data_IF_144152256714
#
_entry.id   IF_144152256714
#
_cell.length_a   1.000
_cell.length_b   1.000
_cell.length_c   1.000
_cell.angle_alpha   90.00
_cell.angle_beta   90.00
_cell.angle_gamma   90.00
#
_symmetry.space_group_name_H-M   'P 1'
#
loop_
_entity.id
_entity.type
_entity.pdbx_description
1 polymer ?
#
# COMPACT_ATOMS: atom_id res chain seq x y z
N UNK A 1 -11.13 28.73 -15.47
CA UNK A 1 -11.40 28.05 -13.70
C UNK A 1 -11.83 26.87 -13.75
N UNK A 2 -13.30 26.27 -14.51
CA UNK A 2 -14.55 25.79 -14.20
C UNK A 2 -13.64 24.92 -14.62
N UNK A 3 -13.29 24.66 -16.10
CA UNK A 3 -12.72 23.20 -16.76
C UNK A 3 -11.48 22.68 -15.93
N UNK A 4 -10.99 23.54 -15.64
CA UNK A 4 -9.62 22.95 -15.00
C UNK A 4 -9.73 22.54 -13.43
N UNK A 5 -10.97 23.24 -12.90
CA UNK A 5 -11.49 22.19 -11.48
C UNK A 5 -11.99 20.94 -12.04
N UNK A 6 -12.98 20.80 -12.82
CA UNK A 6 -13.53 19.20 -13.91
C UNK A 6 -11.96 18.40 -14.04
N UNK A 7 -11.42 18.72 -14.42
CA UNK A 7 -10.56 17.70 -14.80
C UNK A 7 -9.34 17.47 -13.65
N UNK A 8 -9.12 18.19 -12.52
CA UNK A 8 -8.62 17.65 -11.46
C UNK A 8 -9.69 16.98 -10.79
N UNK A 9 -10.55 16.98 -10.95
CA UNK A 9 -11.66 16.81 -9.93
C UNK A 9 -11.93 15.02 -10.52
N UNK A 10 -11.42 14.73 -12.29
CA UNK A 10 -12.19 13.71 -12.77
C UNK A 10 -10.72 13.02 -12.64
N UNK A 11 -9.33 13.45 -12.81
CA UNK A 11 -8.22 13.01 -12.43
C UNK A 11 -7.91 12.40 -10.87
N UNK A 12 -8.25 12.84 -10.08
CA UNK A 12 -8.47 12.47 -8.40
C UNK A 12 -9.58 11.39 -8.55
N UNK A 13 -10.78 11.10 -8.80
CA UNK A 13 -11.74 10.36 -9.20
C UNK A 13 -10.71 9.16 -10.00
N UNK A 14 -10.42 8.98 -10.93
CA UNK A 14 -9.25 8.25 -11.59
C UNK A 14 -8.73 7.73 -10.75
N UNK A 15 -8.06 7.99 -10.06
CA UNK A 15 -6.99 7.40 -8.85
C UNK A 15 -8.01 6.60 -8.08
N UNK A 16 -8.91 7.41 -7.63
CA UNK A 16 -9.48 6.20 -6.36
C UNK A 16 -10.46 5.18 -7.37
N UNK A 17 -10.46 5.20 -8.15
CA UNK A 17 -10.99 4.33 -9.44
C UNK A 17 -10.26 3.20 -9.26
N UNK A 18 -9.10 3.78 -9.98
CA UNK A 18 -8.08 2.87 -10.47
C UNK A 18 -7.74 1.53 -9.16
N UNK A 19 -7.32 2.36 -7.76
CA UNK A 19 -7.45 1.76 -6.62
C UNK A 19 -8.17 0.92 -6.28
N UNK A 20 -9.76 1.05 -6.71
CA UNK A 20 -10.54 0.27 -6.21
C UNK A 20 -10.71 -0.92 -7.00
N UNK A 21 -10.60 -0.72 -8.64
CA UNK A 21 -10.44 -1.95 -9.49
C UNK A 21 -9.08 -2.50 -8.77
N UNK A 22 -7.66 -2.46 -8.72
CA UNK A 22 -7.09 -3.20 -8.73
C UNK A 22 -7.47 -4.04 -7.16
N UNK A 23 -7.65 -3.42 -6.38
CA UNK A 23 -8.20 -3.82 -5.07
C UNK A 23 -9.13 -5.27 -5.09
N UNK A 24 -9.72 -5.19 -6.07
CA UNK A 24 -11.33 -6.25 -6.12
C UNK A 24 -10.60 -7.32 -7.67
N UNK A 25 -9.64 -6.82 -8.09
CA UNK A 25 -8.75 -7.45 -9.33
C UNK A 25 -8.00 -8.54 -9.25
N UNK A 26 -7.62 -8.82 -7.98
CA UNK A 26 -6.43 -9.27 -7.67
C UNK A 26 -6.54 -10.85 -8.52
N UNK A 27 -7.85 -11.69 -8.89
CA UNK A 27 -8.25 -12.72 -9.65
C UNK A 27 -7.04 -12.57 -11.04
N UNK A 28 -7.05 -11.57 -11.52
CA UNK A 28 -6.39 -11.21 -12.95
C UNK A 28 -4.82 -10.74 -12.86
N UNK A 29 -4.17 -11.16 -11.22
CA UNK A 29 -2.67 -11.29 -11.49
C UNK A 29 -2.11 -9.30 -11.04
N UNK A 30 -3.35 -8.54 -10.90
CA UNK A 30 -2.94 -7.20 -10.24
C UNK A 30 -2.12 -7.74 -8.80
N UNK A 31 -0.63 -7.02 -8.06
CA UNK A 31 -0.27 -6.99 -7.10
C UNK A 31 -0.59 -5.90 -6.50
N UNK A 32 -1.19 -5.72 -5.22
CA UNK A 32 -1.33 -5.15 -4.39
C UNK A 32 0.16 -4.61 -3.54
N UNK A 33 0.31 -3.34 -3.52
CA UNK A 33 1.72 -3.08 -2.48
C UNK A 33 1.40 -3.68 -0.88
N UNK A 34 1.91 -5.32 -1.13
CA UNK A 34 2.16 -5.95 0.11
C UNK A 34 3.74 -5.39 0.57
N UNK A 35 3.70 -5.26 2.12
CA UNK A 35 5.24 -5.26 2.87
C UNK A 35 5.84 -6.41 2.18
N UNK A 36 5.59 -7.46 2.18
CA UNK A 36 6.13 -8.88 1.40
C UNK A 36 6.05 -9.12 0.36
N UNK A 37 7.09 -9.69 -0.46
CA UNK A 37 7.34 -9.42 -1.74
C UNK A 37 6.94 -11.06 -2.66
N UNK A 38 5.77 -9.94 -3.27
CA UNK A 38 4.71 -11.15 -3.71
C UNK A 38 5.73 -11.30 -5.34
N UNK A 39 5.32 -12.07 -6.18
CA UNK A 39 6.42 -12.42 -7.78
C UNK A 39 5.26 -11.69 -8.72
N UNK A 40 5.59 -10.70 -8.91
CA UNK A 40 4.82 -10.41 -10.37
C UNK A 40 4.64 -11.25 -11.85
N UNK A 41 3.78 -12.06 -11.66
CA UNK A 41 3.35 -12.83 -12.80
C UNK A 41 3.34 -12.91 -13.84
N UNK A 42 2.86 -11.58 -14.36
CA UNK A 42 2.46 -11.17 -15.57
C UNK A 42 2.79 -9.80 -15.68
N UNK A 43 4.28 -9.34 -15.79
CA UNK A 43 4.77 -8.13 -16.02
C UNK A 43 4.56 -7.01 -17.02
N UNK A 44 4.39 -7.45 -18.26
CA UNK A 44 3.63 -6.42 -19.99
C UNK A 44 2.62 -6.48 -19.55
N UNK A 45 1.39 -7.17 -18.96
CA UNK A 45 0.13 -7.53 -19.00
C UNK A 45 -0.06 -6.49 -17.94
N UNK A 46 0.46 -6.26 -16.87
CA UNK A 46 0.47 -5.09 -15.56
C UNK A 46 0.75 -4.03 -16.37
N UNK A 47 1.73 -3.76 -17.08
CA UNK A 47 2.48 -2.57 -17.15
C UNK A 47 1.22 -2.18 -18.58
N UNK A 48 0.58 -2.77 -19.43
CA UNK A 48 -0.52 -2.37 -20.21
C UNK A 48 -1.77 -2.31 -19.12
N UNK A 49 -2.46 -2.61 -18.65
CA UNK A 49 -3.43 -2.35 -17.98
C UNK A 49 -3.31 -0.81 -17.11
N UNK A 50 -1.85 -1.10 -16.70
CA UNK A 50 -1.76 0.35 -15.91
C UNK A 50 -1.98 1.42 -16.42
N UNK A 51 -1.70 1.44 -18.04
CA UNK A 51 -1.41 2.40 -19.15
C UNK A 51 -2.71 2.76 -19.61
N UNK A 52 -3.29 1.77 -20.41
CA UNK A 52 -4.71 2.01 -20.60
C UNK A 52 -5.58 2.34 -20.29
N UNK A 53 -5.96 1.84 -18.77
CA UNK A 53 -7.19 2.28 -17.54
C UNK A 53 -7.23 3.44 -17.86
N UNK A 54 -6.68 4.69 -17.66
CA UNK A 54 -6.20 6.04 -17.80
C UNK A 54 -7.30 6.54 -19.23
N UNK A 55 -6.49 6.01 -19.92
CA UNK A 55 -7.29 6.15 -21.45
C UNK A 55 -8.23 5.75 -21.82
N UNK A 56 -8.69 4.80 -21.76
CA UNK A 56 -10.12 3.95 -21.29
C UNK A 56 -11.31 4.96 -20.83
N UNK A 57 -10.69 5.12 -19.68
CA UNK A 57 -11.20 6.34 -18.58
C UNK A 57 -11.34 7.46 -19.17
N UNK A 58 -10.51 8.37 -19.55
CA UNK A 58 -11.10 9.52 -20.33
C UNK A 58 -11.82 9.41 -21.80
N UNK A 59 -12.06 8.46 -22.38
CA UNK A 59 -12.90 8.00 -23.88
C UNK A 59 -14.31 8.06 -23.29
N UNK A 60 -14.54 6.59 -22.24
CA UNK A 60 -16.02 7.34 -21.73
C UNK A 60 -16.21 8.17 -21.09
N UNK A 61 -15.53 8.99 -20.16
CA UNK A 61 -16.08 10.15 -19.96
C UNK A 61 -16.49 11.18 -20.88
N UNK A 62 -15.45 11.16 -21.73
CA UNK A 62 -15.73 11.90 -23.06
C UNK A 62 -16.71 12.07 -23.76
N UNK A 63 -17.17 10.43 -24.34
CA UNK A 63 -18.01 9.88 -25.27
C UNK A 63 -19.78 10.78 -23.93
N UNK A 64 -19.46 10.47 -22.53
CA UNK A 64 -20.97 10.54 -21.60
C UNK A 64 -20.65 12.58 -21.80
N UNK A 65 -19.63 13.19 -21.37
CA UNK A 65 -19.82 14.49 -21.39
C UNK A 65 -20.22 14.59 -23.41
N UNK A 66 -19.98 14.21 -24.46
CA UNK A 66 -20.43 15.11 -25.46
C UNK A 66 -22.27 14.54 -25.47
N UNK A 67 -22.09 13.13 -25.00
CA UNK A 67 -24.06 12.88 -24.92
C UNK A 67 -24.77 13.83 -24.55
N UNK A 68 -24.22 14.17 -23.37
CA UNK A 68 -25.49 15.22 -22.34
C UNK A 68 -24.94 16.57 -22.90
N UNK A 69 -24.24 17.04 -23.85
CA UNK A 69 -24.31 18.41 -24.39
C UNK A 69 -23.21 19.09 -23.52
N UNK A 70 -22.38 18.46 -22.71
CA UNK A 70 -21.38 19.07 -21.89
C UNK A 70 -20.00 19.44 -22.36
N UNK A 71 -19.74 19.52 -24.11
CA UNK A 71 -18.33 19.76 -25.26
C UNK A 71 -17.52 20.53 -24.30
N UNK A 72 -17.79 21.90 -24.06
CA UNK A 72 -16.93 22.44 -23.47
C UNK A 72 -15.87 21.98 -21.97
N UNK A 73 -16.26 20.54 -21.45
CA UNK A 73 -15.43 20.08 -20.63
C UNK A 73 -14.13 19.05 -20.85
N UNK A 74 -14.87 18.64 -22.68
CA UNK A 74 -13.85 17.89 -22.93
C UNK A 74 -12.25 18.48 -23.97
N UNK A 75 -12.56 19.07 -24.22
CA UNK A 75 -11.33 20.37 -24.32
C UNK A 75 -10.39 20.26 -23.50
N UNK A 76 -9.04 19.37 -24.55
CA UNK A 76 -7.78 19.08 -24.03
C UNK A 76 -8.04 18.00 -22.55
N UNK A 77 -9.20 17.69 -22.15
CA UNK A 77 -9.12 16.48 -22.05
C UNK A 77 -8.00 15.46 -21.59
N UNK A 78 -7.26 15.28 -22.05
CA UNK A 78 -6.36 14.18 -21.70
C UNK A 78 -5.19 15.02 -20.71
N UNK A 79 -5.52 16.30 -20.61
CA UNK A 79 -4.94 16.93 -18.86
C UNK A 79 -5.22 15.99 -18.08
N UNK A 80 -6.46 15.53 -18.02
CA UNK A 80 -6.98 14.92 -16.46
C UNK A 80 -5.97 13.76 -16.31
N UNK A 81 -5.40 12.78 -17.49
CA UNK A 81 -4.47 12.07 -16.70
C UNK A 81 -3.02 12.81 -16.18
N UNK A 82 -2.51 13.80 -16.63
CA UNK A 82 -1.32 14.20 -15.99
C UNK A 82 -1.97 14.66 -14.69
N UNK A 83 -3.21 15.02 -14.17
CA UNK A 83 -3.80 15.49 -13.01
C UNK A 83 -3.76 14.30 -11.93
N UNK A 84 -4.12 13.08 -12.67
CA UNK A 84 -4.33 11.62 -12.03
C UNK A 84 -2.28 11.37 -11.43
N UNK A 85 -1.56 11.86 -12.76
CA UNK A 85 -0.22 11.20 -12.20
C UNK A 85 0.17 12.15 -11.24
N UNK A 86 -0.51 13.35 -11.27
CA UNK A 86 0.29 14.08 -10.28
C UNK A 86 -0.10 14.01 -8.62
N UNK A 87 -1.44 13.83 -8.94
CA UNK A 87 -2.37 13.40 -7.51
C UNK A 87 -1.55 11.99 -7.03
N UNK A 88 -1.32 10.90 -7.73
CA UNK A 88 -1.08 9.45 -7.30
C UNK A 88 0.42 9.97 -7.31
N UNK A 89 1.34 10.77 -7.66
CA UNK A 89 3.02 10.93 -7.19
C UNK A 89 2.52 11.76 -5.78
N UNK A 90 2.25 12.89 -5.67
CA UNK A 90 1.77 13.30 -4.14
C UNK A 90 1.35 12.54 -3.22
N UNK A 91 0.53 12.11 -3.60
CA UNK A 91 -0.41 10.77 -2.29
C UNK A 91 0.92 9.67 -2.15
N UNK A 92 1.36 9.26 -2.74
CA UNK A 92 2.72 8.36 -2.81
C UNK A 92 3.84 8.87 -1.87
N UNK A 93 4.18 10.39 -2.38
CA UNK A 93 5.31 11.03 -1.51
C UNK A 93 4.87 11.32 -0.27
N UNK A 94 3.34 11.51 0.17
CA UNK A 94 2.79 12.39 1.52
C UNK A 94 2.52 11.08 2.60
N UNK A 95 2.31 9.84 1.50
CA UNK A 95 2.35 8.62 2.22
C UNK A 95 3.86 7.95 2.51
N UNK A 96 4.65 8.24 2.54
CA UNK A 96 6.12 7.67 2.93
C UNK A 96 6.60 6.45 1.85
N UNK A 97 5.29 6.23 0.67
CA UNK A 97 5.31 4.98 0.40
C UNK A 97 6.41 5.05 -1.13
N UNK A 98 7.05 6.15 -1.64
CA UNK A 98 7.98 7.02 -2.50
C UNK A 98 9.23 5.64 -2.52
N UNK A 99 9.52 5.14 -1.10
CA UNK A 99 10.83 4.38 -1.08
C UNK A 99 10.52 2.74 -1.89
N UNK A 100 9.27 2.77 -1.84
CA UNK A 100 8.88 1.37 -2.10
C UNK A 100 8.45 1.28 -3.98
N UNK A 101 8.47 2.57 -4.49
CA UNK A 101 8.30 2.52 -5.99
C UNK A 101 9.53 2.38 -6.40
N UNK A 102 9.35 1.68 -7.72
CA UNK A 102 10.05 1.90 -8.84
C UNK A 102 10.40 3.37 -9.54
N UNK A 103 10.95 4.00 -9.30
CA UNK A 103 10.74 5.14 -10.01
C UNK A 103 11.17 4.84 -11.81
N UNK A 104 12.27 4.40 -12.12
CA UNK A 104 11.99 3.94 -13.47
C UNK A 104 10.64 3.20 -13.99
N UNK A 105 10.25 2.24 -13.62
CA UNK A 105 8.96 2.11 -13.96
C UNK A 105 7.74 2.86 -14.00
N UNK A 106 8.20 3.75 -13.16
CA UNK A 106 7.04 4.76 -12.36
C UNK A 106 7.30 5.82 -13.63
N UNK A 107 8.24 6.25 -14.12
CA UNK A 107 8.09 7.39 -15.29
C UNK A 107 8.07 6.71 -16.60
N UNK A 108 8.53 5.33 -16.81
CA UNK A 108 8.04 4.27 -18.16
C UNK A 108 6.25 4.63 -17.82
N UNK A 109 5.74 4.45 -16.79
CA UNK A 109 4.37 4.29 -16.99
C UNK A 109 3.98 6.17 -17.21
N UNK A 110 4.79 6.88 -16.97
CA UNK A 110 3.82 8.22 -16.84
C UNK A 110 4.08 8.73 -18.18
N UNK A 111 5.16 8.63 -18.65
CA UNK A 111 5.56 8.83 -20.48
C UNK A 111 4.30 8.47 -21.19
N UNK A 112 4.29 7.03 -21.06
CA UNK A 112 3.72 6.18 -21.69
C UNK A 112 1.95 6.69 -21.93
N UNK A 113 1.61 6.82 -20.57
CA UNK A 113 0.00 7.31 -20.18
C UNK A 113 0.14 8.68 -20.82
N UNK A 114 0.57 10.25 -20.85
CA UNK A 114 0.88 11.33 -21.13
C UNK A 114 1.04 10.97 -23.29
N UNK A 115 2.02 10.44 -23.81
CA UNK A 115 1.82 10.24 -24.58
C UNK A 115 0.65 9.57 -25.80
N UNK A 116 0.16 8.21 -25.00
CA UNK A 116 -1.42 7.92 -25.78
C UNK A 116 -2.46 8.85 -25.25
N UNK A 117 -2.73 9.10 -24.28
CA UNK A 117 -3.70 10.05 -23.84
C UNK A 117 -3.70 11.36 -24.79
N UNK A 118 -2.43 11.73 -25.02
CA UNK A 118 -2.72 13.30 -25.57
C UNK A 118 -3.20 12.54 -27.39
N UNK A 119 -2.34 11.59 -28.03
CA UNK A 119 -2.70 10.92 -29.44
C UNK A 119 -4.27 10.60 -29.16
N UNK A 120 -4.65 9.92 -28.41
CA UNK A 120 -6.05 9.29 -28.00
C UNK A 120 -7.30 11.02 -28.38
N UNK A 121 -6.71 11.52 -27.78
CA UNK A 121 -7.43 13.27 -27.65
C UNK A 121 -7.76 13.56 -29.12
N UNK A 122 -6.21 13.75 -29.82
CA UNK A 122 -6.24 14.57 -31.10
C UNK A 122 -7.05 13.74 -32.22
N UNK A 123 -6.63 12.12 -31.87
CA UNK A 123 -7.08 11.37 -33.39
C UNK A 123 -8.91 10.56 -33.12
N UNK A 124 -9.17 10.15 -31.51
CA UNK A 124 -10.17 10.20 -31.49
C UNK A 124 -11.29 10.74 -31.01
N UNK A 125 -10.94 11.22 -29.58
CA UNK A 125 -11.75 12.00 -29.00
C UNK A 125 -12.33 13.22 -29.67
N UNK A 126 -11.44 14.46 -29.89
CA UNK A 126 -11.70 15.62 -30.51
C UNK A 126 -12.44 15.80 -31.50
N UNK A 127 -12.10 14.83 -32.68
CA UNK A 127 -12.69 14.48 -33.81
C UNK A 127 -14.13 13.79 -33.98
N UNK A 128 -14.34 13.36 -32.59
CA UNK A 128 -15.18 12.13 -32.56
C UNK A 128 -15.64 10.72 -33.66
N UNK A 129 -14.21 9.89 -33.91
CA UNK A 129 -14.05 9.00 -34.70
C UNK A 129 -14.66 8.02 -34.31
N UNK A 130 -14.99 7.61 -35.26
CA UNK A 130 -15.80 5.79 -34.84
C UNK A 130 -14.74 4.96 -34.05
N UNK A 131 -15.04 4.36 -32.98
CA UNK A 131 -13.76 3.68 -32.51
C UNK A 131 -13.81 2.29 -32.70
N UNK A 132 -14.40 1.63 -33.86
CA UNK A 132 -14.60 0.45 -34.28
C UNK A 132 -13.68 -0.04 -35.63
N UNK A 133 -12.43 -0.63 -35.80
CA UNK A 133 -12.16 -0.47 -36.45
C UNK A 133 -12.09 -1.42 -37.72
N UNK A 134 -12.11 -0.78 -38.91
CA UNK A 134 -12.02 -1.02 -40.14
C UNK A 134 -10.72 -2.27 -40.52
N UNK A 135 -11.61 -3.80 -40.41
CA UNK A 135 -10.92 -4.94 -40.86
C UNK A 135 -10.50 -5.40 -42.14
N UNK A 136 -10.65 -4.37 -42.86
CA UNK A 136 -10.68 -4.41 -44.71
C UNK A 136 -9.16 -4.49 -44.73
N UNK A 137 -7.49 -4.39 -44.22
CA UNK A 137 -6.99 -4.57 -44.33
C UNK A 137 -6.05 -5.93 -43.70
N UNK A 138 -5.41 -6.46 -44.77
CA UNK A 138 -4.25 -7.89 -44.31
C UNK A 138 -3.34 -7.53 -43.61
N UNK A 139 -2.70 -6.07 -43.70
CA UNK A 139 -1.64 -5.19 -43.09
C UNK A 139 -2.06 -5.19 -41.43
N UNK A 140 -3.31 -5.04 -40.70
CA UNK A 140 -3.74 -5.21 -39.82
C UNK A 140 -3.93 -6.25 -39.07
N UNK A 141 -4.07 -7.64 -39.73
CA UNK A 141 -3.84 -8.49 -38.91
C UNK A 141 -2.47 -8.96 -38.98
N UNK A 142 -1.43 -8.44 -39.94
CA UNK A 142 0.28 -8.51 -39.46
C UNK A 142 0.53 -8.11 -38.31
N UNK A 143 -0.09 -6.62 -38.20
CA UNK A 143 0.75 -5.92 -36.84
C UNK A 143 -0.21 -6.55 -35.48
N UNK A 144 -1.13 -7.08 -35.46
CA UNK A 144 -2.02 -7.77 -34.63
C UNK A 144 -0.80 -9.05 -33.87
N UNK A 145 -0.49 -9.86 -34.89
CA UNK A 145 0.34 -10.78 -34.94
C UNK A 145 1.59 -10.68 -33.72
N UNK A 146 2.56 -9.34 -34.49
CA UNK A 146 3.47 -8.77 -34.49
C UNK A 146 3.52 -8.25 -32.48
N UNK A 147 1.97 -7.89 -32.41
CA UNK A 147 1.55 -7.43 -30.93
C UNK A 147 1.55 -8.39 -30.20
N UNK A 148 0.83 -9.24 -31.03
CA UNK A 148 0.78 -10.81 -29.71
C UNK A 148 2.38 -10.96 -29.46
N UNK A 149 2.91 -10.99 -30.26
CA UNK A 149 4.32 -11.59 -30.08
C UNK A 149 5.17 -10.79 -29.43
N UNK A 150 5.13 -9.84 -29.24
CA UNK A 150 6.04 -8.58 -28.50
C UNK A 150 5.30 -8.75 -26.75
N UNK A 151 3.76 -9.18 -26.95
CA UNK A 151 3.24 -9.31 -25.91
C UNK A 151 3.75 -10.39 -24.97
N UNK A 152 4.04 -11.87 -25.47
CA UNK A 152 4.22 -12.54 -25.08
C UNK A 152 5.91 -13.14 -24.85
N UNK A 153 6.53 -11.73 -25.60
CA UNK A 153 7.98 -11.80 -25.18
C UNK A 153 7.86 -10.87 -23.87
N UNK A 154 7.21 -9.70 -23.52
CA UNK A 154 7.80 -8.73 -22.89
C UNK A 154 7.03 -9.72 -21.48
N UNK A 155 6.22 -10.24 -21.05
CA UNK A 155 5.34 -11.14 -20.24
C UNK A 155 6.65 -12.11 -20.00
N UNK A 156 7.35 -12.74 -20.69
CA UNK A 156 8.51 -13.46 -20.29
C UNK A 156 9.69 -13.34 -19.97
N UNK A 157 9.77 -11.95 -19.88
CA UNK A 157 10.79 -10.99 -18.98
C UNK A 157 10.45 -10.80 -17.53
N UNK A 158 11.40 -11.11 -16.83
CA UNK A 158 11.54 -11.70 -15.25
C UNK A 158 12.24 -10.69 -14.80
N UNK A 159 11.24 -9.87 -13.73
CA UNK A 159 12.15 -8.43 -13.31
C UNK A 159 13.26 -8.75 -11.79
N UNK A 160 14.00 -8.59 -11.71
CA UNK A 160 15.05 -8.72 -10.85
C UNK A 160 13.75 -8.70 -9.49
N UNK A 161 13.78 -9.72 -8.43
CA UNK A 161 13.22 -9.74 -7.49
C UNK A 161 14.19 -9.08 -6.08
N UNK A 162 15.52 -9.40 -6.23
CA UNK A 162 16.80 -8.30 -5.00
C UNK A 162 16.67 -7.08 -5.13
N UNK A 163 16.02 -6.06 -6.48
CA UNK A 163 16.22 -4.81 -6.68
C UNK A 163 14.85 -4.41 -5.48
N UNK A 164 13.56 -5.32 -5.88
CA UNK A 164 12.40 -5.03 -5.36
C UNK A 164 12.90 -5.41 -3.06
N UNK A 165 13.53 -6.15 -3.16
CA UNK A 165 13.83 -6.75 -1.84
C UNK A 165 14.35 -5.31 -1.16
N UNK A 166 15.65 -5.04 -1.70
CA UNK A 166 16.26 -3.97 -1.49
C UNK A 166 15.54 -2.49 -0.94
N UNK A 167 14.47 -2.30 -1.96
CA UNK A 167 13.94 -1.09 -1.59
C UNK A 167 12.85 -1.11 -0.64
N UNK A 168 12.27 -2.47 0.10
CA UNK A 168 11.69 -3.15 0.81
C UNK A 168 12.54 -2.62 2.25
N UNK A 169 13.73 -3.55 1.77
CA UNK A 169 14.65 -2.85 3.30
C UNK A 169 14.87 -1.56 3.64
N UNK A 170 15.14 -1.06 2.48
CA UNK A 170 15.23 0.61 2.57
C UNK A 170 13.63 1.41 3.25
N UNK A 171 13.01 1.09 2.70
CA UNK A 171 11.42 1.32 3.51
C UNK A 171 11.26 1.17 5.14
N UNK A 172 11.46 -0.23 5.51
CA UNK A 172 11.27 -0.91 6.68
C UNK A 172 12.82 -0.15 7.40
N UNK A 173 13.80 -0.20 7.50
CA UNK A 173 14.63 0.90 8.01
C UNK A 173 14.61 2.33 8.24
N UNK A 174 14.20 2.44 7.14
CA UNK A 174 13.16 4.51 7.32
C UNK A 174 12.75 4.38 8.18
N UNK A 175 11.63 3.41 8.22
CA UNK A 175 10.44 3.74 9.18
C UNK A 175 10.78 2.84 10.67
N UNK A 176 11.47 2.31 11.00
CA UNK A 176 12.04 1.71 12.00
C UNK A 176 12.93 3.09 12.86
N UNK A 177 13.90 3.59 12.08
CA UNK A 177 14.82 4.82 12.69
C UNK A 177 13.40 6.06 12.67
N UNK A 178 12.28 6.21 12.21
CA UNK A 178 11.65 7.12 12.58
C UNK A 178 10.69 7.17 13.90
N UNK A 179 10.22 5.48 13.72
CA UNK A 179 9.36 5.52 14.97
C UNK A 179 10.24 5.20 16.12
N UNK A 180 11.83 4.33 16.04
CA UNK A 180 12.89 4.77 17.38
C UNK A 180 13.03 5.57 18.00
N UNK A 181 12.76 6.74 17.17
CA UNK A 181 13.49 8.26 17.30
C UNK A 181 12.39 8.90 18.31
N UNK A 182 10.80 8.86 18.03
CA UNK A 182 10.15 9.46 18.22
C UNK A 182 9.31 8.61 19.61
N UNK A 183 9.62 7.24 19.84
CA UNK A 183 8.92 6.43 20.96
C UNK A 183 9.71 5.62 21.19
N UNK A 184 10.99 5.31 20.94
CA UNK A 184 12.30 4.22 21.76
C UNK A 184 12.38 4.61 22.93
N UNK A 185 12.20 5.31 23.67
CA UNK A 185 12.14 5.55 24.88
C UNK A 185 10.82 5.16 25.44
N UNK A 186 9.95 5.61 25.37
CA UNK A 186 8.40 4.78 25.61
C UNK A 186 8.52 3.25 25.47
N UNK A 187 8.50 2.98 24.68
CA UNK A 187 8.56 1.47 23.97
C UNK A 187 9.20 0.49 24.91
N UNK A 188 10.76 1.17 25.23
CA UNK A 188 11.71 0.19 25.90
C UNK A 188 11.54 0.16 27.49
N UNK A 189 10.97 1.69 28.06
CA UNK A 189 10.53 1.74 29.62
C UNK A 189 9.64 0.73 29.76
N UNK A 190 7.92 0.57 28.74
CA UNK A 190 7.65 -0.33 28.62
C UNK A 190 7.46 -1.48 29.07
N UNK A 191 8.17 -2.06 27.67
CA UNK A 191 8.44 -3.32 27.36
C UNK A 191 9.45 -4.06 28.17
N UNK A 192 11.24 -3.27 28.33
CA UNK A 192 11.91 -3.92 29.35
C UNK A 192 12.65 -4.90 28.26
N UNK A 193 11.81 -5.80 27.52
CA UNK A 193 12.66 -6.33 26.59
C UNK A 193 12.62 -6.66 25.29
N UNK A 194 13.88 -6.57 24.27
CA UNK A 194 13.77 -6.48 23.09
C UNK A 194 12.91 -6.93 22.07
N UNK A 195 12.75 -8.13 22.18
CA UNK A 195 11.52 -9.17 21.51
C UNK A 195 10.40 -7.93 21.35
N UNK A 196 9.81 -7.72 22.52
CA UNK A 196 8.52 -7.21 22.53
C UNK A 196 8.81 -5.95 22.01
N UNK A 197 9.89 -5.15 22.18
CA UNK A 197 10.18 -4.07 21.31
C UNK A 197 10.01 -4.34 19.47
N UNK A 198 10.41 -5.41 19.37
CA UNK A 198 10.44 -5.78 17.92
C UNK A 198 9.07 -6.20 16.94
N UNK A 199 8.35 -6.72 18.09
CA UNK A 199 6.91 -6.75 18.07
C UNK A 199 5.73 -5.60 17.98
N UNK A 200 6.35 -4.34 18.35
CA UNK A 200 5.75 -3.08 19.05
C UNK A 200 6.23 -2.36 17.83
N UNK A 201 7.37 -2.08 17.54
CA UNK A 201 7.65 -1.88 15.62
C UNK A 201 7.08 -1.86 14.94
N UNK A 202 7.25 -3.82 14.51
CA UNK A 202 6.17 -4.00 13.53
C UNK A 202 4.68 -4.02 13.18
N UNK A 203 4.15 -3.48 14.61
CA UNK A 203 2.85 -3.65 14.55
C UNK A 203 2.75 -2.10 14.24
N UNK A 204 3.28 -0.82 14.70
CA UNK A 204 3.12 0.36 14.41
C UNK A 204 3.74 0.45 12.74
N UNK A 205 4.85 -0.45 12.56
CA UNK A 205 4.63 -0.08 11.03
C UNK A 205 4.02 -0.33 10.08
N UNK A 206 3.19 -1.86 10.68
CA UNK A 206 2.05 -2.68 9.24
C UNK A 206 1.02 -1.84 9.37
N UNK A 207 0.54 -1.00 10.94
CA UNK A 207 -0.22 0.04 10.64
C UNK A 207 -0.47 1.16 10.35
N UNK A 208 0.70 2.10 10.53
CA UNK A 208 1.31 3.37 10.04
C UNK A 208 0.88 2.78 8.32
N UNK A 209 1.65 1.46 7.45
CA UNK A 209 1.26 1.28 6.29
C UNK A 209 -0.04 1.43 5.51
N UNK A 210 -0.42 0.66 6.19
CA UNK A 210 -2.03 0.72 5.79
C UNK A 210 -3.23 1.44 6.32
N UNK A 211 -2.40 2.48 7.34
CA UNK A 211 -3.16 4.21 7.48
C UNK A 211 -2.41 5.19 7.96
N UNK A 212 -2.13 5.54 6.80
CA UNK A 212 -0.93 6.60 7.03
C UNK A 212 -1.55 7.95 7.79
N UNK A 213 -0.61 9.09 8.12
CA UNK A 213 -1.06 9.87 8.69
C UNK A 213 -2.19 11.20 8.17
N UNK A 214 -2.24 10.89 7.23
CA UNK A 214 -3.55 11.38 6.45
C UNK A 214 -4.89 11.05 6.74
N UNK A 215 -5.08 9.28 6.47
CA UNK A 215 -6.17 8.69 7.05
C UNK A 215 -6.23 9.04 8.40
N UNK A 216 -5.23 8.97 9.05
CA UNK A 216 -5.66 9.20 10.47
C UNK A 216 -6.48 10.20 10.99
N UNK A 217 -5.72 11.53 10.44
CA UNK A 217 -6.23 12.52 10.68
C UNK A 217 -7.67 12.67 9.96
N UNK A 218 -8.21 12.25 9.03
CA UNK A 218 -9.72 11.87 8.74
C UNK A 218 -10.28 11.27 9.29
N UNK A 219 -10.15 10.20 9.82
CA UNK A 219 -10.38 9.42 11.17
C UNK A 219 -10.21 10.75 12.50
N UNK A 220 -9.69 11.15 12.96
CA UNK A 220 -9.72 12.29 14.16
C UNK A 220 -10.81 12.85 13.90
N UNK A 221 -11.02 13.52 12.61
CA UNK A 221 -11.87 14.17 12.35
C UNK A 221 -13.11 13.93 12.59
N UNK A 222 -13.64 13.07 11.81
CA UNK A 222 -14.87 12.38 11.97
C UNK A 222 -14.62 12.02 13.29
N UNK A 223 -14.13 11.38 14.00
CA UNK A 223 -14.19 11.28 15.70
C UNK A 223 -14.79 12.18 16.33
N UNK A 224 -14.31 13.50 15.93
CA UNK A 224 -14.83 14.88 16.46
C UNK A 224 -16.28 15.11 16.41
N UNK A 225 -16.56 14.66 14.98
CA UNK A 225 -17.93 15.28 14.41
C UNK A 225 -18.89 14.04 15.17
N UNK A 226 -18.78 12.69 15.36
CA UNK A 226 -19.40 12.01 15.71
C UNK A 226 -19.73 10.94 16.72
N UNK A 227 -18.46 11.71 17.54
CA UNK A 227 -18.25 10.83 18.83
C UNK A 227 -18.48 9.19 19.12
N UNK A 228 -18.08 8.34 18.10
CA UNK A 228 -17.87 7.24 18.09
C UNK A 228 -17.04 6.60 18.38
N UNK A 229 -16.92 5.57 19.73
CA UNK A 229 -15.37 4.78 19.77
C UNK A 229 -15.14 3.94 18.40
N UNK A 230 -13.99 3.95 18.07
CA UNK A 230 -13.19 3.69 17.09
C UNK A 230 -11.40 3.77 17.29
N UNK A 231 -10.73 2.81 16.70
CA UNK A 231 -9.75 2.80 16.44
C UNK A 231 -8.84 4.08 16.08
N UNK A 232 -8.07 4.56 16.78
CA UNK A 232 -7.60 5.61 16.70
C UNK A 232 -5.92 5.76 16.66
N UNK A 233 -4.85 6.52 16.29
CA UNK A 233 -3.43 6.43 16.78
C UNK A 233 -2.34 5.87 15.49
N UNK A 234 -1.41 5.81 15.86
CA UNK A 234 -0.56 5.02 15.03
C UNK A 234 -0.49 3.51 15.23
N UNK A 235 -0.90 3.26 16.21
CA UNK A 235 -1.04 2.05 16.31
C UNK A 235 -2.46 1.60 16.37
N UNK A 236 -3.26 2.23 16.29
CA UNK A 236 -4.40 1.77 15.93
C UNK A 236 -5.65 0.98 17.23
N UNK A 237 -5.21 1.99 18.41
CA UNK A 237 -6.00 1.29 19.57
C UNK A 237 -7.52 1.74 19.64
N UNK A 238 -7.97 1.18 19.91
CA UNK A 238 -9.61 1.13 19.92
C UNK A 238 -9.86 2.49 21.50
N UNK A 239 -10.42 3.54 20.74
CA UNK A 239 -10.77 4.41 22.30
C UNK A 239 -12.08 5.01 21.69
N UNK A 240 -12.46 5.66 23.12
CA UNK A 240 -13.89 6.14 23.02
C UNK A 240 -13.68 7.84 23.34
N UNK A 241 -12.32 8.08 23.61
CA UNK A 241 -11.61 9.49 23.33
C UNK A 241 -10.88 10.15 22.28
N UNK A 242 -11.11 11.19 21.96
CA UNK A 242 -9.69 11.14 21.00
C UNK A 242 -8.47 11.38 21.85
N UNK A 243 -7.52 10.37 20.76
CA UNK A 243 -6.12 10.17 21.72
C UNK A 243 -5.30 10.46 20.45
N UNK A 244 -3.78 11.05 20.86
CA UNK A 244 -2.78 11.42 19.72
C UNK A 244 -1.75 10.08 19.68
N UNK A 245 -1.24 10.09 18.93
CA UNK A 245 -0.06 8.84 18.28
C UNK A 245 0.66 8.38 19.33
N UNK A 246 1.27 9.51 20.62
CA UNK A 246 1.87 9.14 21.76
C UNK A 246 0.91 8.22 22.49
N UNK A 247 -0.14 8.78 22.97
CA UNK A 247 -0.99 7.82 23.67
C UNK A 247 -1.64 6.33 23.02
N UNK A 248 -1.70 6.78 21.69
CA UNK A 248 -1.78 5.06 21.07
C UNK A 248 -0.81 4.38 20.77
N UNK A 249 0.75 4.54 20.95
CA UNK A 249 1.76 3.54 21.24
C UNK A 249 2.01 3.24 22.73
N UNK A 250 1.40 4.52 23.74
CA UNK A 250 1.70 3.86 24.56
C UNK A 250 0.68 3.12 25.29
N UNK A 251 -0.85 3.20 25.09
CA UNK A 251 -1.98 2.33 25.41
C UNK A 251 -1.73 1.05 24.50
N UNK A 252 -0.92 0.55 22.98
CA UNK A 252 -0.78 -0.07 22.17
C UNK A 252 0.31 -1.72 22.90
N UNK A 253 1.54 -0.44 23.53
CA UNK A 253 2.48 -1.12 24.16
C UNK A 253 2.05 -1.93 25.38
N UNK A 254 1.82 -1.50 26.14
CA UNK A 254 0.75 -1.57 27.23
C UNK A 254 -0.07 -2.89 26.82
N UNK A 255 -0.58 -3.25 26.04
CA UNK A 255 -1.59 -4.28 25.44
C UNK A 255 -0.91 -5.54 25.02
N UNK A 256 0.31 -5.12 24.25
CA UNK A 256 1.58 -5.94 24.10
C UNK A 256 1.79 -6.56 25.44
N UNK A 257 2.58 -5.96 26.20
CA UNK A 257 2.93 -6.63 27.59
C UNK A 257 2.05 -7.50 28.39
N UNK A 258 0.76 -6.58 28.52
CA UNK A 258 -0.31 -7.37 29.32
C UNK A 258 -0.67 -8.74 28.42
N UNK A 259 -0.79 -8.63 26.97
CA UNK A 259 -1.05 -10.47 26.14
C UNK A 259 0.70 -11.00 26.79
N UNK A 260 1.02 -10.99 26.69
CA UNK A 260 2.90 -11.30 27.17
C UNK A 260 2.26 -11.54 29.01
N UNK A 261 1.89 -11.01 29.71
CA UNK A 261 1.73 -11.32 30.95
C UNK A 261 0.82 -12.52 31.05
N UNK A 262 -0.17 -12.29 30.42
CA UNK A 262 -1.26 -13.11 30.42
C UNK A 262 -0.88 -14.73 29.89
N UNK A 263 0.03 -14.84 29.10
CA UNK A 263 0.78 -15.98 28.18
C UNK A 263 1.38 -16.85 29.05
N UNK A 264 2.05 -15.97 30.19
CA UNK A 264 3.22 -16.27 31.40
C UNK A 264 2.44 -16.74 32.35
N UNK A 265 1.07 -16.34 32.58
CA UNK A 265 0.34 -17.20 33.58
C UNK A 265 -0.49 -18.19 33.24
N UNK A 266 -0.91 -18.71 31.97
CA UNK A 266 -0.87 -19.85 31.08
C UNK A 266 -0.67 -20.24 29.94
N UNK A 267 0.92 -20.79 30.66
CA UNK A 267 1.54 -21.47 29.36
C UNK A 267 1.02 -22.59 29.18
N UNK A 268 0.58 -22.61 27.93
CA UNK A 268 -0.04 -24.00 27.13
C UNK A 268 0.89 -24.95 26.89
N UNK A 269 2.17 -25.00 27.21
CA UNK A 269 3.08 -25.71 27.33
C UNK A 269 3.88 -26.47 28.21
N UNK A 270 4.03 -27.29 29.54
CA UNK A 270 4.59 -28.06 29.57
C UNK A 270 5.60 -28.75 29.50
N UNK A 271 6.67 -28.07 28.45
CA UNK A 271 7.93 -28.60 27.54
C UNK A 271 8.82 -27.97 27.35
N UNK A 272 9.88 -29.55 26.99
CA UNK A 272 11.38 -28.90 27.66
C UNK A 272 11.61 -27.81 26.00
N UNK A 273 10.91 -27.95 25.17
CA UNK A 273 10.82 -27.16 23.86
C UNK A 273 10.35 -26.06 23.70
N UNK A 274 10.65 -25.08 24.57
CA UNK A 274 9.96 -23.75 24.20
C UNK A 274 10.51 -23.19 23.28
N UNK A 275 9.21 -22.16 21.98
CA UNK A 275 9.76 -21.76 20.92
C UNK A 275 9.52 -19.80 21.37
N UNK A 276 9.70 -19.09 21.05
CA UNK A 276 9.75 -17.38 20.94
C UNK A 276 8.43 -17.45 19.83
N UNK A 277 8.16 -18.33 19.29
CA UNK A 277 7.13 -17.57 18.24
C UNK A 277 5.59 -18.15 18.63
N UNK A 278 5.59 -19.11 19.95
CA UNK A 278 4.60 -19.22 20.75
C UNK A 278 3.80 -18.10 21.56
N UNK A 279 4.88 -17.66 22.18
CA UNK A 279 4.57 -16.16 22.73
C UNK A 279 4.19 -15.33 21.85
N UNK A 280 4.85 -15.02 20.91
CA UNK A 280 4.77 -14.02 19.91
C UNK A 280 3.75 -14.05 18.92
N UNK A 281 3.17 -15.08 18.35
CA UNK A 281 1.90 -15.74 17.86
C UNK A 281 0.43 -15.09 18.78
N UNK A 282 0.95 -15.66 20.33
CA UNK A 282 -0.34 -14.96 21.09
C UNK A 282 -0.27 -13.95 21.12
N UNK A 283 0.99 -13.17 21.43
CA UNK A 283 0.22 -11.64 21.72
C UNK A 283 0.28 -10.94 21.08
N UNK A 284 0.14 -11.17 19.26
CA UNK A 284 -0.31 -10.64 17.91
C UNK A 284 -1.38 -10.63 17.93
N UNK A 285 -1.93 -12.03 18.00
CA UNK A 285 -3.50 -12.51 18.20
C UNK A 285 -4.43 -11.94 19.13
N UNK A 286 -3.31 -12.09 20.08
CA UNK A 286 -4.46 -10.75 21.03
C UNK A 286 -4.48 -9.39 20.79
N UNK A 287 -3.65 -8.99 19.89
CA UNK A 287 -3.42 -7.55 19.24
C UNK A 287 -4.64 -7.38 18.34
N UNK A 288 -4.70 -8.17 17.26
CA UNK A 288 -5.95 -8.80 16.23
C UNK A 288 -6.14 -9.86 15.63
N UNK A 289 -6.73 -10.61 15.61
CA UNK A 289 -7.34 -11.90 15.39
C UNK A 289 -7.08 -12.22 13.90
N UNK A 290 -6.82 -11.01 12.94
CA UNK A 290 -6.92 -11.34 11.78
C UNK A 290 -5.70 -12.06 11.44
N UNK A 291 -6.21 -13.21 10.17
CA UNK A 291 -4.85 -14.34 10.06
C UNK A 291 -3.86 -14.05 9.21
N UNK A 292 -4.48 -13.14 8.30
CA UNK A 292 -3.36 -12.27 7.28
C UNK A 292 -2.35 -11.40 8.54
N UNK A 293 -3.01 -10.60 9.05
CA UNK A 293 -2.36 -9.70 10.11
C UNK A 293 -1.66 -10.64 10.80
N UNK A 294 -1.80 -11.67 11.83
CA UNK A 294 -0.73 -12.13 11.95
C UNK A 294 0.13 -12.45 11.86
N UNK A 295 0.30 -13.42 9.85
CA UNK A 295 1.43 -13.37 9.22
C UNK A 295 2.23 -12.75 8.89
N UNK A 296 2.03 -11.05 8.54
CA UNK A 296 2.38 -10.09 8.29
C UNK A 296 3.39 -9.11 9.58
N UNK A 297 2.81 -9.24 10.55
CA UNK A 297 3.36 -8.75 11.51
C UNK A 297 4.25 -9.62 11.75
N UNK A 298 4.01 -10.94 12.57
CA UNK A 298 5.46 -12.04 12.80
C UNK A 298 6.52 -11.59 11.78
N UNK A 299 6.34 -12.20 10.19
CA UNK A 299 7.11 -11.80 9.97
C UNK A 299 8.12 -10.41 9.82
N UNK A 300 7.49 -9.60 9.88
CA UNK A 300 7.89 -8.11 10.19
C UNK A 300 8.80 -7.89 11.19
N UNK A 301 7.97 -8.57 12.55
CA UNK A 301 8.81 -8.48 13.90
C UNK A 301 10.11 -9.36 13.69
N UNK A 302 10.62 -10.71 13.22
CA UNK A 302 11.13 -11.17 13.15
C UNK A 302 12.39 -10.41 12.15
N UNK A 303 12.35 -10.14 11.01
CA UNK A 303 12.70 -8.86 10.35
C UNK A 303 13.60 -8.12 11.30
N UNK A 304 12.59 -7.18 12.09
CA UNK A 304 13.03 -6.09 12.87
C UNK A 304 14.08 -6.98 13.87
N UNK A 305 13.73 -7.76 14.48
CA UNK A 305 14.27 -8.54 15.85
C UNK A 305 15.79 -9.22 15.31
N UNK A 306 15.98 -9.67 13.71
CA UNK A 306 17.01 -10.10 12.76
C UNK A 306 18.02 -8.48 12.62
N UNK A 307 17.38 -8.02 12.18
CA UNK A 307 18.40 -6.51 11.74
C UNK A 307 18.79 -5.62 12.57
N UNK A 308 17.83 -5.28 14.13
CA UNK A 308 18.20 -4.13 14.69
C UNK A 308 18.24 -4.70 16.30
N UNK A 309 18.24 -6.11 17.11
CA UNK A 309 18.71 -6.46 18.18
C UNK A 309 18.74 -7.90 17.86
N UNK A 310 20.05 -8.16 16.92
CA UNK A 310 20.73 -9.13 16.46
C UNK A 310 21.67 -9.93 17.30
N UNK A 311 21.51 -9.21 18.32
CA UNK A 311 22.61 -10.01 19.51
C UNK A 311 21.96 -9.61 20.99
N UNK A 312 20.65 -9.78 20.65
CA UNK A 312 19.56 -9.92 22.06
C UNK A 312 19.78 -10.70 22.88
N UNK A 313 20.03 -11.09 24.12
CA UNK A 313 19.68 -12.00 24.99
C UNK A 313 18.68 -12.81 25.44
N UNK A 314 17.38 -11.68 25.50
CA UNK A 314 16.21 -11.58 25.81
C UNK A 314 15.40 -12.87 25.12
N UNK A 315 14.46 -13.21 25.90
CA UNK A 315 13.52 -14.45 25.19
C UNK A 315 12.04 -14.19 25.77
N UNK A 316 11.36 -14.59 25.60
CA UNK A 316 10.03 -14.50 25.34
C UNK A 316 9.57 -15.65 26.30
N UNK A 317 10.64 -17.02 27.03
CA UNK A 317 10.49 -18.44 27.33
C UNK A 317 10.00 -17.54 28.98
N UNK A 318 9.19 -18.37 29.35
CA UNK A 318 8.58 -18.19 30.89
C UNK A 318 9.09 -18.92 32.03
N UNK A 319 10.15 -20.15 31.12
CA UNK A 319 11.17 -20.13 32.21
C UNK A 319 12.59 -19.81 32.29
N UNK A 320 13.09 -19.06 31.89
CA UNK A 320 14.18 -17.98 31.94
C UNK A 320 14.17 -16.82 32.46
N UNK A 321 14.97 -16.66 33.90
CA UNK A 321 14.77 -15.74 33.99
C UNK A 321 15.14 -13.72 33.91
N UNK A 322 14.27 -13.93 32.26
CA UNK A 322 14.66 -12.73 31.66
C UNK A 322 13.42 -12.13 30.82
N UNK A 323 12.37 -13.00 31.03
CA UNK A 323 11.26 -12.68 30.85
C UNK A 323 10.43 -11.64 31.50
N UNK A 324 10.75 -10.63 31.98
CA UNK A 324 10.47 -9.04 31.79
C UNK A 324 11.27 -8.61 33.31
#
# INVERSE_FOLDING_TARGET
MEILLVHIILGVGLFFLINWIGKHSYSIGYMEISIFVKTEEAPALNFLIRVLTPIVYIIIVSTSLYYFGLDKFVWNIYLVNIYYILFRLIFNLATNRGLLLNWYRQFLYWTAIVVISYFTYEKLIKVKANILPDFTTVANELWIIILIFIFQVANNLRFSQEATQKRKDKYLKSRYHYFKRFYGQLIKDLTNNEILESIVYAIIIYEDFNRPKIARQVENLKFKLTKKPHTLGVMQVRSDKLISDLESVKLGTEKIVNAYKKYLENPTESSSDYFDWYAKNYIINDYNVGTSYNGEVNELADIIKNTFYKDTNDTLDPNKKNAL
#
